data_IF_072827628706
#
_entry.id   IF_072827628706
#
_cell.length_a   1.000
_cell.length_b   1.000
_cell.length_c   1.000
_cell.angle_alpha   90.00
_cell.angle_beta   90.00
_cell.angle_gamma   90.00
#
_symmetry.space_group_name_H-M   'P 1'
#
loop_
_entity.id
_entity.type
_entity.pdbx_description
1 polymer ?
#
# COMPACT_ATOMS: atom_id res chain seq x y z
N UNK A 1 0.57 13.23 41.94
CA UNK A 1 0.98 11.76 40.99
C UNK A 1 -0.08 10.75 41.58
N UNK A 2 -1.02 10.14 40.61
CA UNK A 2 -1.98 9.69 40.22
C UNK A 2 -1.94 8.42 39.46
N UNK A 3 -2.18 7.60 39.95
CA UNK A 3 -1.71 5.78 39.62
C UNK A 3 -2.80 5.68 38.63
N UNK A 4 -3.51 6.60 37.90
CA UNK A 4 -4.24 5.90 37.15
C UNK A 4 -4.30 5.89 35.44
N UNK A 5 -2.87 6.12 34.85
CA UNK A 5 -2.39 5.63 33.11
C UNK A 5 -1.93 4.52 33.25
N UNK A 6 -2.11 3.06 33.76
CA UNK A 6 -1.90 2.31 33.83
C UNK A 6 -2.04 1.08 32.69
N UNK A 7 -3.08 1.56 32.56
CA UNK A 7 -3.84 0.00 31.51
C UNK A 7 -4.59 0.30 30.29
N UNK A 8 -3.67 1.24 29.44
CA UNK A 8 -4.17 0.96 28.16
C UNK A 8 -2.95 0.72 26.84
N UNK A 9 -1.85 0.77 27.25
CA UNK A 9 -0.78 0.33 26.75
C UNK A 9 -0.27 -0.97 26.42
N UNK A 10 -1.00 -2.28 26.25
CA UNK A 10 -0.78 -3.46 25.79
C UNK A 10 -0.68 -3.42 24.50
N UNK A 11 0.80 -2.45 24.12
CA UNK A 11 1.20 -2.69 22.63
C UNK A 11 1.60 -4.43 22.52
N UNK A 12 0.56 -5.30 21.67
CA UNK A 12 0.58 -6.41 20.86
C UNK A 12 1.50 -6.78 20.15
N UNK A 13 3.23 -6.47 20.68
CA UNK A 13 3.40 -7.17 19.50
C UNK A 13 3.39 -8.74 19.41
N UNK A 14 2.38 -9.13 18.77
CA UNK A 14 2.92 -10.68 18.37
C UNK A 14 3.67 -10.47 17.50
N UNK A 15 4.62 -11.62 17.78
CA UNK A 15 5.99 -12.30 17.01
C UNK A 15 5.08 -13.26 16.06
N UNK A 16 4.86 -13.03 14.83
CA UNK A 16 4.30 -13.91 13.77
C UNK A 16 5.19 -15.03 13.34
N UNK A 17 5.17 -16.64 14.26
CA UNK A 17 5.45 -17.36 13.46
C UNK A 17 3.72 -18.21 12.63
N UNK A 18 3.74 -17.43 11.81
CA UNK A 18 3.08 -18.87 10.62
C UNK A 18 3.86 -19.97 10.34
N UNK A 19 2.94 -21.05 11.01
CA UNK A 19 2.99 -22.44 10.14
C UNK A 19 2.49 -22.61 8.52
N UNK A 20 3.45 -22.49 7.66
CA UNK A 20 2.81 -22.64 6.27
C UNK A 20 3.24 -24.02 5.32
N UNK A 21 2.13 -24.32 4.99
CA UNK A 21 1.75 -25.27 4.40
C UNK A 21 2.41 -25.03 2.85
N UNK A 22 2.89 -25.86 1.92
CA UNK A 22 4.04 -25.53 0.91
C UNK A 22 2.85 -25.22 -0.11
N UNK A 23 2.86 -24.33 -0.71
CA UNK A 23 2.26 -24.06 -2.26
C UNK A 23 2.84 -24.40 -3.25
N UNK A 24 2.32 -25.28 -4.29
CA UNK A 24 2.73 -25.81 -5.55
C UNK A 24 2.36 -24.75 -6.80
N UNK A 25 3.52 -24.70 -7.16
CA UNK A 25 3.81 -23.84 -8.85
C UNK A 25 2.60 -23.44 -9.42
N UNK A 26 1.40 -24.03 -9.65
CA UNK A 26 0.40 -24.07 -10.35
C UNK A 26 -0.83 -22.72 -9.77
N UNK A 27 -0.62 -22.35 -8.44
CA UNK A 27 -1.96 -21.23 -8.16
C UNK A 27 -1.31 -20.10 -7.91
N UNK A 28 0.00 -19.38 -8.55
CA UNK A 28 0.66 -18.00 -8.46
C UNK A 28 -0.33 -17.13 -8.84
N UNK A 29 -1.39 -17.06 -9.22
CA UNK A 29 -2.28 -16.03 -10.25
C UNK A 29 -3.74 -16.04 -9.60
N UNK A 30 -4.26 -16.67 -8.60
CA UNK A 30 -5.94 -17.04 -8.36
C UNK A 30 -5.47 -16.54 -6.41
N UNK A 31 -4.86 -17.22 -5.98
CA UNK A 31 -4.15 -17.15 -4.54
C UNK A 31 -3.91 -15.81 -3.79
N UNK A 32 -2.99 -15.32 -4.61
CA UNK A 32 -2.30 -14.16 -3.86
C UNK A 32 -3.17 -12.64 -3.34
N UNK A 33 -4.42 -12.63 -4.22
CA UNK A 33 -5.75 -12.12 -3.66
C UNK A 33 -6.44 -12.26 -1.90
N UNK A 34 -6.02 -13.19 -1.62
CA UNK A 34 -6.74 -14.00 -0.36
C UNK A 34 -5.95 -13.28 0.74
N UNK A 35 -4.68 -13.02 0.52
CA UNK A 35 -3.91 -13.28 1.18
C UNK A 35 -3.27 -11.73 2.13
N UNK A 36 -4.08 -10.34 1.60
CA UNK A 36 -4.58 -9.54 1.91
C UNK A 36 -5.71 -9.47 3.26
N UNK A 37 -6.10 -10.32 3.52
CA UNK A 37 -7.12 -10.38 4.65
C UNK A 37 -6.79 -10.51 6.03
N UNK A 38 -5.63 -10.77 6.26
CA UNK A 38 -5.08 -10.56 7.46
C UNK A 38 -4.80 -8.94 7.78
N UNK A 39 -5.56 -8.41 8.64
CA UNK A 39 -6.65 -8.53 10.21
C UNK A 39 -7.77 -8.05 10.28
N UNK A 40 -8.80 -8.37 9.06
CA UNK A 40 -9.99 -8.32 9.46
C UNK A 40 -11.21 -8.94 8.96
N UNK A 41 -10.62 -10.43 8.91
CA UNK A 41 -11.70 -10.97 9.19
C UNK A 41 -11.97 -12.43 9.86
N UNK A 42 -12.41 -12.23 11.31
CA UNK A 42 -13.01 -13.41 11.60
C UNK A 42 -14.38 -13.04 12.00
N UNK A 43 -14.93 -13.18 10.84
CA UNK A 43 -16.49 -12.74 10.81
C UNK A 43 -16.97 -13.43 9.33
N UNK A 44 -18.36 -14.33 9.31
CA UNK A 44 -18.63 -15.76 8.74
C UNK A 44 -19.43 -14.34 7.12
N UNK A 45 -19.67 -15.34 6.08
CA UNK A 45 -20.62 -14.70 5.20
C UNK A 45 -21.84 -14.09 5.82
N UNK A 46 -22.08 -12.30 4.39
CA UNK A 46 -22.00 -12.88 2.96
C UNK A 46 -21.81 -10.93 2.69
N UNK A 47 -20.82 -10.35 3.90
CA UNK A 47 -20.86 -8.72 3.38
C UNK A 47 -19.41 -8.27 3.29
N UNK A 48 -18.98 -7.63 2.13
CA UNK A 48 -17.47 -7.44 2.40
C UNK A 48 -16.94 -6.34 3.15
N UNK A 49 -16.14 -6.10 3.26
CA UNK A 49 -15.60 -4.83 4.61
C UNK A 49 -15.76 -3.61 4.15
N UNK A 50 -16.11 -2.63 4.28
CA UNK A 50 -16.72 -1.25 3.82
C UNK A 50 -14.96 -0.85 3.39
N UNK A 51 -13.63 -1.18 4.08
CA UNK A 51 -12.57 -0.90 3.78
C UNK A 51 -12.11 -1.27 2.06
N UNK A 52 -12.61 -2.72 2.15
CA UNK A 52 -12.54 -3.96 0.96
C UNK A 52 -13.55 -2.72 -0.25
N UNK A 53 -14.28 -2.31 -0.24
CA UNK A 53 -15.86 -1.45 -1.13
C UNK A 53 -15.06 -0.56 -1.70
N UNK A 54 -14.58 0.51 -0.46
CA UNK A 54 -13.54 1.47 -1.12
C UNK A 54 -12.59 1.18 -2.01
N UNK A 55 -11.65 -0.01 -1.51
CA UNK A 55 -10.52 0.08 -2.27
C UNK A 55 -10.58 -0.45 -3.52
N UNK A 56 -11.72 -1.91 -4.16
CA UNK A 56 -11.88 -1.58 -5.33
C UNK A 56 -12.82 -0.66 -6.17
N UNK A 57 -13.70 -0.11 -5.61
CA UNK A 57 -13.77 1.29 -6.27
C UNK A 57 -13.01 2.34 -6.62
N UNK A 58 -11.74 2.52 -5.53
CA UNK A 58 -11.21 3.46 -6.19
C UNK A 58 -9.99 2.84 -6.84
N UNK A 59 -9.78 1.92 -6.79
CA UNK A 59 -8.68 0.79 -8.01
C UNK A 59 -9.23 0.82 -8.88
N UNK A 60 -10.74 0.43 -9.42
CA UNK A 60 -11.25 0.40 -10.53
C UNK A 60 -11.34 1.84 -11.30
N UNK A 61 -11.61 2.81 -10.48
CA UNK A 61 -11.86 4.40 -11.11
C UNK A 61 -10.69 4.63 -11.66
N UNK A 62 -9.33 4.59 -10.65
CA UNK A 62 -8.15 5.01 -11.12
C UNK A 62 -7.97 4.67 -12.34
N UNK A 63 -7.73 2.93 -12.91
CA UNK A 63 -7.96 2.84 -14.30
C UNK A 63 -8.77 2.87 -15.38
N UNK A 64 -9.87 3.52 -14.78
CA UNK A 64 -10.63 3.99 -16.01
C UNK A 64 -10.43 5.53 -16.37
N UNK A 65 -9.42 5.97 -15.70
CA UNK A 65 -9.55 7.07 -15.70
C UNK A 65 -8.03 7.63 -16.54
N UNK A 66 -7.70 8.22 -17.63
CA UNK A 66 -6.33 8.57 -18.32
C UNK A 66 -5.63 9.70 -17.10
N UNK A 67 -6.07 10.89 -16.58
CA UNK A 67 -5.12 10.99 -16.07
C UNK A 67 -4.77 10.54 -14.54
N UNK A 68 -5.51 9.85 -14.39
CA UNK A 68 -5.33 9.34 -12.91
C UNK A 68 -4.50 7.97 -13.05
N UNK A 69 -4.69 7.75 -13.84
CA UNK A 69 -3.56 5.98 -14.38
C UNK A 69 -2.08 7.05 -14.84
N UNK A 70 -1.96 8.18 -15.34
CA UNK A 70 -0.72 8.97 -15.88
C UNK A 70 -0.24 9.49 -14.16
N UNK A 71 -1.07 9.76 -13.85
CA UNK A 71 -0.66 10.39 -12.20
C UNK A 71 -0.40 9.40 -11.40
N UNK A 72 -0.04 8.19 -11.13
CA UNK A 72 0.14 7.13 -10.36
C UNK A 72 1.11 6.31 -11.22
N UNK A 73 1.60 6.82 -12.64
CA UNK A 73 2.74 6.50 -13.17
C UNK A 73 4.03 6.59 -12.92
N UNK A 74 4.47 5.48 -12.28
CA UNK A 74 5.48 5.91 -11.17
C UNK A 74 7.07 5.83 -12.32
N UNK A 75 6.80 4.58 -13.34
CA UNK A 75 7.94 3.91 -14.35
C UNK A 75 8.95 5.46 -14.27
N UNK A 76 8.82 6.59 -14.54
CA UNK A 76 10.24 7.58 -14.08
C UNK A 76 10.42 8.90 -13.03
N UNK A 77 9.64 7.97 -12.05
CA UNK A 77 9.70 8.65 -10.65
C UNK A 77 10.89 8.28 -9.92
N UNK A 78 11.49 9.06 -9.70
CA UNK A 78 12.73 8.55 -8.37
C UNK A 78 12.50 8.72 -7.12
N UNK A 79 12.38 7.68 -6.72
CA UNK A 79 11.79 6.99 -5.36
C UNK A 79 12.39 7.93 -4.57
N UNK A 80 13.61 8.12 -4.47
CA UNK A 80 13.92 9.00 -3.29
C UNK A 80 13.23 10.21 -3.39
N UNK A 81 13.25 11.29 -4.52
CA UNK A 81 12.99 12.55 -4.62
C UNK A 81 11.05 12.03 -4.25
N UNK A 82 10.27 11.53 -4.08
CA UNK A 82 9.24 10.99 -3.82
C UNK A 82 8.93 10.96 -2.21
N UNK A 83 9.76 10.15 -2.01
CA UNK A 83 9.83 9.98 -0.50
C UNK A 83 10.20 11.38 0.36
N UNK A 84 11.35 11.96 -0.05
CA UNK A 84 11.90 13.06 0.03
C UNK A 84 10.42 14.21 0.02
N UNK A 85 9.64 14.37 -0.98
CA UNK A 85 8.94 15.10 -1.07
C UNK A 85 7.43 15.05 -0.29
N UNK A 86 6.98 13.63 0.53
CA UNK A 86 6.15 13.36 0.71
C UNK A 86 6.51 13.35 2.76
N UNK A 87 7.69 13.10 2.65
CA UNK A 87 8.54 13.91 4.31
C UNK A 87 8.17 15.27 4.21
N UNK A 88 8.78 16.61 3.58
CA UNK A 88 8.63 17.45 3.52
C UNK A 88 7.18 17.59 3.67
N UNK A 89 6.12 17.26 3.24
CA UNK A 89 4.85 17.31 3.23
C UNK A 89 4.22 17.03 5.12
N UNK A 90 4.77 15.62 5.55
CA UNK A 90 4.43 15.28 6.96
C UNK A 90 4.98 16.53 7.75
N UNK A 91 6.26 17.08 7.75
CA UNK A 91 6.93 18.32 8.37
C UNK A 91 5.90 19.31 8.21
N UNK A 92 5.54 19.78 7.33
CA UNK A 92 4.92 20.99 6.98
C UNK A 92 3.32 21.30 7.74
N UNK A 93 2.62 20.02 7.55
CA UNK A 93 1.71 19.82 8.04
C UNK A 93 1.62 19.53 9.55
N UNK A 94 2.24 18.75 10.07
CA UNK A 94 2.38 18.42 11.65
C UNK A 94 3.01 19.54 12.70
N UNK A 95 3.75 20.16 11.56
CA UNK A 95 4.25 21.96 12.52
C UNK A 95 3.55 22.64 12.46
N UNK A 96 2.12 22.93 11.50
CA UNK A 96 1.04 23.86 11.14
C UNK A 96 0.13 23.44 11.83
N UNK A 97 -0.01 21.88 12.66
CA UNK A 97 -0.65 21.44 13.97
C UNK A 97 -0.23 21.56 15.16
N UNK A 98 1.04 22.25 15.28
CA UNK A 98 1.63 22.78 16.26
C UNK A 98 2.13 20.81 17.43
N UNK A 99 2.62 20.08 16.25
CA UNK A 99 2.51 18.73 16.77
C UNK A 99 4.07 18.50 17.68
N UNK A 100 4.40 17.79 18.69
CA UNK A 100 5.86 17.99 18.88
C UNK A 100 6.72 17.26 18.11
N UNK A 101 7.74 17.20 18.07
CA UNK A 101 8.33 16.61 17.34
C UNK A 101 8.01 15.50 15.65
N UNK A 102 7.61 16.97 14.94
CA UNK A 102 6.97 17.18 13.38
C UNK A 102 8.31 16.32 12.99
N UNK A 103 9.19 16.50 12.57
CA UNK A 103 10.08 15.98 12.32
C UNK A 103 10.31 14.59 12.37
N UNK A 104 10.33 13.92 13.27
CA UNK A 104 9.86 12.20 13.89
C UNK A 104 8.54 11.66 13.24
N UNK A 105 7.46 12.63 13.30
CA UNK A 105 6.18 11.94 12.35
C UNK A 105 6.34 11.84 11.18
N UNK A 106 6.92 12.34 10.54
CA UNK A 106 7.82 12.61 9.06
C UNK A 106 8.70 11.54 8.69
N UNK A 107 9.46 11.44 9.30
CA UNK A 107 10.61 10.22 9.54
C UNK A 107 9.82 8.68 9.46
N UNK A 108 9.17 8.47 10.47
CA UNK A 108 8.14 7.50 10.70
C UNK A 108 7.49 7.12 9.68
N UNK A 109 6.77 8.07 9.01
CA UNK A 109 5.70 7.70 7.74
C UNK A 109 6.54 7.82 7.02
N UNK A 110 7.65 8.02 6.50
CA UNK A 110 8.40 7.78 5.24
C UNK A 110 9.40 6.56 5.08
N UNK A 111 9.91 6.31 6.02
CA UNK A 111 11.29 5.20 6.18
C UNK A 111 10.56 4.22 5.53
N UNK A 112 9.54 3.40 5.20
CA UNK A 112 9.69 1.97 4.74
C UNK A 112 9.57 2.48 3.29
N UNK A 113 9.05 3.28 2.58
CA UNK A 113 9.30 4.12 1.19
C UNK A 113 10.80 3.90 0.67
N UNK A 114 11.33 4.71 1.40
CA UNK A 114 13.33 4.91 0.97
C UNK A 114 13.66 3.27 0.86
N UNK A 115 13.28 2.40 1.54
CA UNK A 115 14.04 1.03 1.47
C UNK A 115 13.59 0.12 0.24
N UNK A 116 11.87 0.40 -0.06
CA UNK A 116 11.34 -0.92 -0.94
C UNK A 116 10.89 0.01 -2.24
N UNK A 117 11.29 1.32 -2.59
CA UNK A 117 10.64 1.68 -3.28
C UNK A 117 11.17 1.07 -5.10
N UNK A 118 12.32 0.88 -5.11
CA UNK A 118 12.83 0.67 -6.38
C UNK A 118 11.71 -0.59 -7.00
N UNK A 119 11.21 -1.51 -6.36
CA UNK A 119 9.98 -2.59 -6.59
C UNK A 119 8.61 -2.02 -6.46
N UNK A 120 8.34 -1.12 -6.50
CA UNK A 120 7.02 -0.94 -6.33
C UNK A 120 6.29 -0.41 -7.97
N UNK A 121 5.51 -1.12 -8.34
CA UNK A 121 4.93 -0.72 -9.62
C UNK A 121 3.65 0.28 -9.59
N UNK A 122 3.07 0.78 -10.26
CA UNK A 122 1.69 1.69 -10.53
C UNK A 122 0.45 0.83 -9.75
N UNK A 123 0.61 -0.12 -9.57
CA UNK A 123 -0.24 -0.87 -9.00
C UNK A 123 -0.47 -0.75 -7.45
N UNK A 124 1.02 -1.31 -6.98
CA UNK A 124 1.29 -0.99 -5.86
C UNK A 124 0.90 0.39 -4.91
N UNK A 125 1.52 1.59 -5.92
CA UNK A 125 1.00 3.05 -5.26
C UNK A 125 -0.11 3.35 -5.27
N UNK A 126 -1.07 2.68 -6.42
CA UNK A 126 -2.62 3.08 -6.44
C UNK A 126 -3.06 2.15 -4.97
N UNK A 127 -2.75 1.09 -4.67
CA UNK A 127 -3.15 -0.08 -3.51
C UNK A 127 -3.02 1.16 -2.15
N UNK A 128 -1.78 1.30 -2.47
CA UNK A 128 -1.43 1.71 -0.73
C UNK A 128 -2.14 3.23 -0.63
N UNK A 129 -2.34 4.07 -1.66
CA UNK A 129 -3.14 4.89 -1.94
C UNK A 129 -4.22 5.03 -1.67
N UNK A 130 -5.48 3.93 -1.73
CA UNK A 130 -6.65 3.55 -1.53
C UNK A 130 -6.22 2.79 -0.35
N UNK A 131 -5.42 2.13 0.38
CA UNK A 131 -5.65 1.49 1.69
C UNK A 131 -5.37 2.36 2.53
N UNK A 132 -4.53 3.17 3.15
CA UNK A 132 -4.04 3.81 4.03
C UNK A 132 -5.09 4.94 4.48
N UNK A 133 -6.16 5.77 3.46
CA UNK A 133 -7.01 6.41 3.89
C UNK A 133 -8.03 5.63 4.09
N UNK A 134 -8.89 4.88 3.31
CA UNK A 134 -9.63 3.35 4.04
C UNK A 134 -9.39 3.25 5.15
N UNK A 135 -8.58 2.79 5.76
CA UNK A 135 -7.96 2.17 7.17
C UNK A 135 -7.82 3.15 8.34
N UNK A 136 -7.33 4.23 7.72
CA UNK A 136 -7.53 5.35 8.62
C UNK A 136 -9.01 6.12 9.12
N UNK A 137 -9.70 6.30 7.66
CA UNK A 137 -11.39 6.84 7.66
C UNK A 137 -12.36 5.73 8.82
N UNK A 138 -12.09 4.17 8.16
CA UNK A 138 -12.72 3.23 8.84
C UNK A 138 -12.64 3.34 11.10
N UNK A 139 -11.14 3.40 10.65
CA UNK A 139 -10.40 3.77 12.23
C UNK A 139 -11.18 4.54 13.53
N UNK A 140 -11.75 5.59 12.53
CA UNK A 140 -12.17 7.45 12.94
C UNK A 140 -13.64 6.83 12.75
N UNK A 141 -14.05 5.68 12.49
CA UNK A 141 -15.62 5.77 12.31
C UNK A 141 -16.32 6.82 10.98
N UNK A 142 -15.83 7.02 10.40
CA UNK A 142 -15.81 8.03 8.74
C UNK A 142 -16.39 7.06 8.05
N UNK A 143 -15.78 5.92 7.84
CA UNK A 143 -15.87 4.50 6.51
C UNK A 143 -16.85 3.72 7.22
N UNK A 144 -17.58 3.48 6.81
CA UNK A 144 -18.74 2.38 6.58
C UNK A 144 -19.58 1.82 5.51
N UNK A 145 -20.04 0.62 5.86
CA UNK A 145 -20.84 -0.46 4.73
C UNK A 145 -21.57 0.64 4.02
N UNK A 146 -22.37 1.41 4.68
CA UNK A 146 -23.37 2.55 3.65
C UNK A 146 -22.67 3.64 2.84
N UNK A 147 -21.71 4.25 3.08
CA UNK A 147 -21.06 4.85 2.81
C UNK A 147 -19.87 5.10 1.45
N UNK A 148 -19.18 3.60 1.84
CA UNK A 148 -17.69 3.18 1.57
C UNK A 148 -17.63 3.42 -0.32
N UNK A 149 -18.43 3.22 -1.50
CA UNK A 149 -18.18 3.77 -2.26
C UNK A 149 -18.54 4.84 -2.55
N UNK A 150 -19.25 5.66 -1.79
CA UNK A 150 -19.30 7.35 -2.19
C UNK A 150 -18.24 7.97 -1.66
N UNK A 151 -17.13 7.40 -0.84
CA UNK A 151 -16.18 8.17 -0.46
C UNK A 151 -15.07 7.79 -1.14
N UNK A 152 -15.02 6.48 -1.72
CA UNK A 152 -14.20 6.32 -2.89
C UNK A 152 -14.21 6.82 -4.00
N UNK A 153 -15.56 7.14 -4.01
CA UNK A 153 -15.79 7.85 -5.74
C UNK A 153 -15.48 9.36 -5.39
N UNK A 154 -15.81 10.07 -4.04
CA UNK A 154 -15.28 11.43 -3.54
C UNK A 154 -13.87 11.94 -3.55
N UNK A 155 -13.28 10.71 -2.79
CA UNK A 155 -11.65 10.49 -2.76
C UNK A 155 -11.16 10.80 -4.82
N UNK A 156 -11.56 10.04 -5.27
CA UNK A 156 -10.74 9.93 -6.88
C UNK A 156 -11.01 11.16 -7.57
N UNK A 157 -12.45 11.80 -7.12
CA UNK A 157 -12.99 13.14 -7.78
C UNK A 157 -12.02 14.58 -7.28
N UNK A 158 -11.38 14.10 -5.88
CA UNK A 158 -10.63 15.16 -5.68
C UNK A 158 -9.45 14.60 -6.27
N UNK A 159 -8.86 13.69 -6.15
CA UNK A 159 -7.58 13.45 -7.01
C UNK A 159 -7.79 13.86 -8.63
N UNK A 160 -8.47 13.07 -9.19
CA UNK A 160 -9.00 14.06 -10.74
C UNK A 160 -8.62 15.42 -10.83
N UNK A 161 -9.04 16.23 -10.00
CA UNK A 161 -9.45 17.70 -9.46
C UNK A 161 -7.82 18.00 -9.51
N UNK A 162 -7.36 17.70 -8.14
CA UNK A 162 -5.53 18.04 -8.08
C UNK A 162 -4.59 17.34 -8.67
N UNK A 163 -4.75 16.43 -9.57
CA UNK A 163 -4.25 16.04 -11.51
C UNK A 163 -4.48 17.06 -12.13
N UNK A 164 -5.81 17.63 -12.43
CA UNK A 164 -5.61 18.65 -13.39
C UNK A 164 -5.40 19.99 -13.27
N UNK A 165 -5.31 20.61 -11.69
CA UNK A 165 -5.20 21.55 -11.28
C UNK A 165 -2.91 21.69 -11.07
N UNK A 166 -2.69 21.12 -11.34
CA UNK A 166 -1.20 20.92 -10.85
C UNK A 166 -0.03 20.22 -11.33
N UNK A 167 -0.73 18.98 -12.30
CA UNK A 167 -0.13 18.27 -13.08
C UNK A 167 0.98 19.01 -14.07
N UNK A 168 1.90 18.99 -14.83
CA UNK A 168 2.87 19.39 -15.61
C UNK A 168 3.39 18.51 -16.53
N UNK A 169 3.06 18.69 -17.73
CA UNK A 169 3.49 17.44 -18.37
C UNK A 169 5.33 17.31 -18.49
N UNK A 170 6.07 16.37 -18.32
CA UNK A 170 7.39 16.09 -17.82
C UNK A 170 7.94 16.47 -16.47
N UNK A 171 7.10 17.18 -15.53
CA UNK A 171 7.07 17.10 -14.54
C UNK A 171 6.59 16.38 -13.19
N UNK A 172 7.79 15.49 -12.83
CA UNK A 172 7.41 14.68 -11.81
C UNK A 172 6.69 15.27 -10.38
N UNK A 173 7.69 15.86 -10.46
CA UNK A 173 7.45 16.72 -9.12
C UNK A 173 5.82 17.71 -8.78
N UNK A 174 5.73 17.43 -9.93
CA UNK A 174 3.99 18.28 -10.38
C UNK A 174 3.18 16.83 -9.73
N UNK A 175 3.30 15.44 -10.05
CA UNK A 175 2.60 14.57 -10.38
C UNK A 175 2.12 14.28 -8.15
N UNK A 176 3.67 14.06 -7.58
CA UNK A 176 4.10 14.20 -6.37
C UNK A 176 3.12 14.96 -5.85
N UNK A 177 2.90 16.24 -6.16
CA UNK A 177 1.81 17.29 -5.56
C UNK A 177 1.13 17.04 -5.51
N UNK A 178 0.09 16.84 -6.72
CA UNK A 178 -1.53 16.29 -7.24
C UNK A 178 -1.73 14.96 -6.30
N UNK A 179 -0.59 14.25 -6.02
CA UNK A 179 -0.99 12.99 -5.15
C UNK A 179 -1.31 13.33 -3.89
N UNK A 180 -0.68 14.17 -2.98
CA UNK A 180 -0.49 14.62 -1.87
C UNK A 180 -1.73 15.78 -1.61
N UNK A 181 -1.33 16.50 -2.84
CA UNK A 181 -2.83 17.32 -2.30
C UNK A 181 -4.14 16.58 -2.39
N UNK A 182 -4.54 15.82 -3.63
CA UNK A 182 -5.49 15.08 -3.58
C UNK A 182 -5.86 14.54 -2.28
N UNK A 183 -4.62 13.72 -1.85
CA UNK A 183 -4.84 12.99 -0.39
C UNK A 183 -5.39 14.08 0.83
N UNK A 184 -4.61 15.18 0.88
CA UNK A 184 -4.86 16.22 1.59
C UNK A 184 -6.47 16.48 2.33
N UNK A 185 -6.78 17.10 0.60
CA UNK A 185 -8.39 17.38 0.38
C UNK A 185 -9.01 16.54 0.96
N UNK A 186 -9.28 15.15 0.37
CA UNK A 186 -9.56 14.07 1.04
C UNK A 186 -9.57 13.88 2.86
N UNK A 187 -8.65 13.91 3.05
CA UNK A 187 -8.40 13.52 4.29
C UNK A 187 -9.47 14.90 5.67
N UNK A 188 -8.96 16.08 4.92
CA UNK A 188 -9.58 17.06 5.33
C UNK A 188 -11.21 17.42 5.37
N UNK A 189 -11.77 16.55 4.16
CA UNK A 189 -12.96 16.34 4.39
C UNK A 189 -14.37 15.53 4.94
N UNK A 190 -13.10 14.62 5.68
CA UNK A 190 -13.24 13.80 6.56
C UNK A 190 -13.38 14.27 7.89
N UNK A 191 -12.77 15.73 7.75
CA UNK A 191 -13.00 16.16 9.25
C UNK A 191 -11.60 16.78 9.96
N UNK A 192 -11.87 17.76 10.76
CA UNK A 192 -10.70 18.74 11.64
C UNK A 192 -9.23 17.35 11.72
N UNK A 193 -7.76 17.68 10.95
CA UNK A 193 -7.19 16.56 11.57
C UNK A 193 -6.22 17.20 12.82
N UNK A 194 -5.85 16.54 13.79
CA UNK A 194 -5.37 16.85 15.40
C UNK A 194 -4.21 16.49 15.08
N UNK A 195 -3.09 16.79 16.01
CA UNK A 195 -2.08 16.20 16.56
C UNK A 195 -2.24 14.61 16.61
N UNK A 196 -3.58 13.91 17.38
CA UNK A 196 -3.36 12.96 18.15
C UNK A 196 -3.90 12.06 16.36
N UNK A 197 -4.50 12.47 15.57
CA UNK A 197 -5.09 11.85 14.07
C UNK A 197 -4.04 12.22 13.78
N UNK A 198 -2.88 12.86 13.43
CA UNK A 198 -1.89 12.97 12.59
C UNK A 198 -0.69 11.93 12.63
N UNK A 199 -0.67 11.39 14.14
CA UNK A 199 0.33 10.36 14.39
C UNK A 199 -0.71 8.84 13.84
N UNK A 200 -1.95 8.80 14.05
CA UNK A 200 -2.18 7.98 13.54
C UNK A 200 -2.25 7.67 12.14
N UNK A 201 -2.58 9.38 11.19
CA UNK A 201 -2.44 9.04 10.13
C UNK A 201 -0.84 8.69 9.43
N UNK A 202 -0.02 9.09 10.17
CA UNK A 202 1.32 8.94 9.43
C UNK A 202 1.62 7.50 9.90
N UNK A 203 1.06 6.49 10.85
CA UNK A 203 1.44 5.27 10.94
C UNK A 203 0.43 4.48 10.18
N UNK A 204 -0.81 4.34 9.93
CA UNK A 204 -1.19 3.87 8.75
C UNK A 204 -0.54 3.78 7.52
N UNK A 205 -0.36 5.27 6.82
CA UNK A 205 0.81 5.50 5.80
C UNK A 205 1.84 4.52 5.82
N UNK A 206 2.90 4.72 6.82
CA UNK A 206 3.67 4.13 6.89
C UNK A 206 3.72 2.56 6.83
N UNK A 207 2.47 2.13 7.87
CA UNK A 207 2.50 0.69 7.51
C UNK A 207 1.81 -0.26 6.48
N UNK A 208 1.22 0.52 5.54
CA UNK A 208 0.57 0.29 4.02
C UNK A 208 2.12 0.30 2.84
N UNK A 209 3.16 1.07 3.53
CA UNK A 209 4.32 1.38 2.66
C UNK A 209 5.27 -0.09 2.30
N UNK A 210 5.17 -0.63 3.95
CA UNK A 210 6.09 -1.57 5.05
C UNK A 210 4.76 -2.90 4.06
N UNK A 211 4.05 -3.13 4.17
CA UNK A 211 3.37 -4.53 4.16
C UNK A 211 3.53 -4.44 2.68
N UNK A 212 3.20 -3.48 1.71
CA UNK A 212 3.21 -3.36 0.20
C UNK A 212 4.90 -4.42 -0.17
N UNK A 213 5.90 -3.47 0.63
CA UNK A 213 7.28 -3.82 0.25
C UNK A 213 7.41 -5.37 1.13
N UNK A 214 7.12 -5.48 1.73
CA UNK A 214 7.07 -7.19 2.20
C UNK A 214 6.28 -8.11 1.17
N UNK A 215 5.72 -7.82 0.58
CA UNK A 215 4.58 -8.52 -0.04
C UNK A 215 5.15 -8.82 -1.31
N UNK A 216 5.79 -7.49 -2.00
CA UNK A 216 6.83 -7.82 -3.13
C UNK A 216 7.65 -8.67 -3.22
N UNK A 217 9.09 -8.12 -2.00
CA UNK A 217 9.82 -9.12 -1.36
C UNK A 217 9.54 -10.99 -1.29
N UNK A 218 8.29 -11.32 -1.10
CA UNK A 218 7.83 -12.31 -1.24
C UNK A 218 7.33 -13.41 -2.50
N UNK A 219 7.21 -12.30 -2.88
CA UNK A 219 6.96 -12.63 -4.35
C UNK A 219 7.74 -12.82 -5.07
N UNK A 220 9.05 -12.25 -5.23
CA UNK A 220 10.21 -11.96 -5.80
C UNK A 220 10.98 -13.67 -5.42
N UNK A 221 10.95 -13.63 -4.13
CA UNK A 221 11.61 -15.04 -3.97
C UNK A 221 11.25 -16.29 -4.19
N UNK A 222 9.44 -16.42 -4.28
CA UNK A 222 8.74 -17.18 -4.57
C UNK A 222 8.76 -17.41 -6.08
N UNK A 223 9.26 -16.16 -7.16
CA UNK A 223 9.20 -16.42 -8.49
C UNK A 223 11.34 -17.38 -8.79
N UNK A 224 12.27 -16.52 -7.89
CA UNK A 224 12.96 -17.31 -7.95
C UNK A 224 13.41 -18.42 -7.52
N UNK A 225 12.79 -19.15 -6.71
CA UNK A 225 12.58 -20.85 -6.27
C UNK A 225 11.81 -21.04 -7.34
N UNK A 226 10.85 -20.30 -8.38
CA UNK A 226 10.19 -21.21 -9.47
C UNK A 226 11.05 -21.65 -10.62
N UNK A 227 12.00 -20.10 -10.28
CA UNK A 227 13.01 -20.59 -11.91
C UNK A 227 14.20 -21.56 -11.80
N UNK A 228 14.63 -21.74 -10.59
CA UNK A 228 15.35 -22.66 -10.06
C UNK A 228 14.64 -23.83 -9.48
N UNK A 229 13.66 -24.17 -9.89
CA UNK A 229 13.12 -25.68 -9.54
C UNK A 229 12.51 -25.93 -11.32
N UNK A 230 12.40 -25.37 -12.14
CA UNK A 230 12.05 -25.49 -13.89
C UNK A 230 13.67 -25.40 -14.28
N UNK A 231 14.48 -25.05 -13.86
CA UNK A 231 16.12 -25.22 -14.48
C UNK A 231 16.21 -26.34 -14.13
N UNK A 232 16.22 -27.22 -13.46
CA UNK A 232 16.70 -28.46 -12.22
C UNK A 232 15.52 -29.80 -13.17
N UNK A 233 14.51 -29.04 -12.80
CA UNK A 233 14.16 -30.04 -14.00
C UNK A 233 14.13 -30.39 -15.49
N UNK A 234 14.97 -29.08 -16.22
CA UNK A 234 15.62 -29.18 -17.66
C UNK A 234 16.61 -29.98 -17.93
N UNK A 235 17.37 -29.95 -16.90
CA UNK A 235 18.62 -30.77 -17.28
C UNK A 235 18.93 -31.98 -16.66
N UNK A 236 17.68 -32.59 -16.08
CA UNK A 236 17.51 -34.20 -15.65
C UNK A 236 16.75 -34.53 -17.05
N UNK A 237 15.99 -34.07 -17.80
CA UNK A 237 15.85 -34.49 -19.10
C UNK A 237 16.55 -34.82 -20.85
N UNK A 238 17.46 -33.47 -20.26
CA UNK A 238 18.71 -33.82 -21.23
C UNK A 238 19.50 -34.52 -20.76
N UNK A 239 19.94 -35.21 -19.57
CA UNK A 239 20.62 -35.84 -19.58
C UNK A 239 20.33 -37.16 -19.69
N UNK A 240 19.06 -37.40 -19.34
CA UNK A 240 18.50 -38.86 -20.37
C UNK A 240 18.38 -39.18 -21.46
N UNK A 241 18.84 -38.41 -22.50
CA UNK A 241 18.48 -38.55 -24.00
C UNK A 241 20.00 -39.03 -24.79
N UNK A 242 20.78 -39.21 -23.91
CA UNK A 242 21.64 -39.60 -24.91
C UNK A 242 22.35 -41.76 -24.55
N UNK A 243 21.39 -42.10 -24.22
CA UNK A 243 21.21 -43.16 -23.67
C UNK A 243 20.22 -44.46 -24.55
N UNK A 244 20.47 -44.25 -26.09
CA UNK A 244 19.37 -44.65 -26.97
C UNK A 244 20.39 -44.63 -28.94
N UNK A 245 21.39 -44.86 -28.89
CA UNK A 245 22.60 -45.30 -30.19
C UNK A 245 23.01 -46.83 -29.62
N UNK A 246 21.84 -48.06 -30.03
CA UNK A 246 21.98 -49.14 -29.75
C UNK A 246 22.59 -49.71 -31.65
N UNK A 247 23.51 -50.59 -31.09
CA UNK A 247 24.53 -51.10 -32.56
C UNK A 247 23.04 -52.24 -33.13
N UNK A 248 23.25 -51.89 -34.80
CA UNK A 248 23.63 -53.24 -35.90
C UNK A 248 24.50 -52.79 -36.56
#
# INVERSE_FOLDING_TARGET
MNPLLRSSLVILVVLYTTNFTPVTCQDTSKDLSQTVAFNVSILSHHQRAPVDVFVDVFVRRVYASEILRELFDISYISPVKFSFHVHKTFVLTSEALGAPNYEYIAELATRPMAQNFDVFTREDMVRVYANYPAIYAYSEGNLTKKNAERLAIEYVNIMENSAKATVVPGDYTSKFTAITNGSDQFLKSMGNLTVPKMWKLAFYYHHQWLLTGVELHRKNHLYDDCIDKANVNRDENDSNSDSSSGSQ
#
